data_IF_330518494948
#
_entry.id   IF_330518494948
#
_cell.length_a   1.000
_cell.length_b   1.000
_cell.length_c   1.000
_cell.angle_alpha   90.00
_cell.angle_beta   90.00
_cell.angle_gamma   90.00
#
_symmetry.space_group_name_H-M   'P 1'
#
loop_
_entity.id
_entity.type
_entity.pdbx_description
1 polymer ?
#
# COMPACT_ATOMS: atom_id res chain seq x y z
N UNK A 1 57.69 -18.26 -54.94
CA UNK A 1 56.05 -17.84 -55.72
C UNK A 1 55.13 -18.43 -55.41
N UNK A 2 54.03 -17.69 -54.34
CA UNK A 2 52.45 -17.86 -54.39
C UNK A 2 52.03 -19.63 -54.69
N UNK A 3 51.29 -19.90 -53.38
CA UNK A 3 50.23 -19.86 -53.01
C UNK A 3 48.70 -20.28 -53.53
N UNK A 4 47.95 -20.95 -53.38
CA UNK A 4 47.55 -21.61 -52.14
C UNK A 4 46.41 -22.51 -52.05
N UNK A 5 46.62 -23.64 -50.89
CA UNK A 5 44.99 -24.56 -51.05
C UNK A 5 43.97 -24.22 -50.78
N UNK A 6 43.06 -25.50 -51.08
CA UNK A 6 41.70 -25.63 -50.47
C UNK A 6 41.48 -26.80 -49.93
N UNK A 7 40.70 -27.07 -48.98
CA UNK A 7 40.82 -27.85 -48.21
C UNK A 7 39.69 -28.96 -48.31
N UNK A 8 40.00 -30.37 -47.83
CA UNK A 8 39.08 -31.19 -48.17
C UNK A 8 38.02 -31.32 -47.17
N UNK A 9 36.58 -31.56 -47.62
CA UNK A 9 35.48 -32.34 -46.68
C UNK A 9 35.24 -33.56 -47.04
N UNK A 10 35.57 -34.42 -45.26
CA UNK A 10 35.58 -35.92 -44.94
C UNK A 10 34.57 -35.86 -43.89
N UNK A 11 33.47 -36.35 -44.22
CA UNK A 11 32.51 -36.68 -43.35
C UNK A 11 32.48 -37.66 -42.05
N UNK A 12 32.13 -37.34 -41.24
CA UNK A 12 32.42 -38.27 -39.89
C UNK A 12 30.69 -38.76 -39.85
N UNK A 13 30.19 -40.37 -39.82
CA UNK A 13 29.43 -40.79 -38.87
C UNK A 13 29.03 -40.67 -37.68
N UNK A 14 28.02 -39.75 -36.94
CA UNK A 14 27.45 -39.93 -36.02
C UNK A 14 26.37 -41.07 -35.85
N UNK A 15 27.22 -42.01 -34.59
CA UNK A 15 26.39 -42.80 -33.92
C UNK A 15 24.99 -42.59 -33.14
N UNK A 16 23.66 -42.60 -34.01
CA UNK A 16 22.45 -42.16 -33.04
C UNK A 16 22.58 -42.84 -31.64
N UNK A 17 23.07 -42.53 -30.43
CA UNK A 17 22.83 -42.75 -29.07
C UNK A 17 21.35 -41.99 -29.37
N UNK A 18 20.41 -43.10 -28.95
CA UNK A 18 19.02 -42.26 -28.53
C UNK A 18 19.13 -42.47 -27.11
N UNK A 19 19.48 -41.21 -26.53
CA UNK A 19 18.77 -41.04 -25.09
C UNK A 19 17.32 -40.36 -25.19
N UNK A 20 16.91 -41.74 -24.44
CA UNK A 20 15.69 -41.20 -23.92
C UNK A 20 15.17 -39.71 -23.02
N UNK A 21 14.84 -38.84 -23.88
CA UNK A 21 14.55 -37.76 -22.76
C UNK A 21 13.29 -37.62 -21.89
N UNK A 22 13.79 -38.52 -20.86
CA UNK A 22 12.95 -37.78 -19.69
C UNK A 22 12.70 -36.34 -19.16
N UNK A 23 11.61 -36.28 -20.25
CA UNK A 23 11.04 -34.96 -19.87
C UNK A 23 11.20 -34.87 -18.25
N UNK A 24 12.04 -34.31 -17.30
CA UNK A 24 12.02 -33.79 -15.49
C UNK A 24 11.10 -32.71 -15.61
N UNK A 25 9.79 -33.07 -15.27
CA UNK A 25 9.54 -32.10 -14.69
C UNK A 25 9.73 -31.04 -13.88
N UNK A 26 9.42 -29.39 -14.51
CA UNK A 26 9.79 -28.24 -13.35
C UNK A 26 9.46 -28.18 -11.67
N UNK A 27 10.69 -28.31 -11.15
CA UNK A 27 10.22 -28.30 -9.75
C UNK A 27 8.78 -27.26 -9.66
N UNK A 28 8.62 -27.80 -8.41
CA UNK A 28 7.23 -26.77 -7.81
C UNK A 28 8.12 -25.57 -7.30
N UNK A 29 7.38 -24.03 -7.33
CA UNK A 29 8.10 -22.84 -6.93
C UNK A 29 8.07 -23.06 -5.40
N UNK A 30 9.00 -22.51 -5.04
CA UNK A 30 8.87 -22.39 -3.34
C UNK A 30 9.13 -20.70 -3.09
N UNK A 31 8.74 -20.23 -1.85
CA UNK A 31 9.23 -19.21 -0.89
C UNK A 31 10.79 -19.33 -0.46
N UNK A 32 11.00 -18.03 -0.22
CA UNK A 32 12.78 -18.31 0.19
C UNK A 32 13.90 -18.65 -0.70
N UNK A 33 13.42 -19.06 -1.73
CA UNK A 33 14.55 -19.82 -3.03
C UNK A 33 15.38 -18.37 -3.79
N UNK A 34 16.40 -19.15 -3.69
CA UNK A 34 17.09 -18.22 -4.94
C UNK A 34 17.08 -18.68 -6.54
N UNK A 35 16.36 -18.31 -7.28
CA UNK A 35 16.01 -18.72 -8.81
C UNK A 35 17.09 -17.74 -9.65
N UNK A 36 18.32 -18.65 -10.53
CA UNK A 36 19.00 -18.01 -11.46
C UNK A 36 17.91 -17.79 -12.59
N UNK A 37 18.61 -16.49 -13.37
CA UNK A 37 17.59 -16.44 -14.65
C UNK A 37 17.99 -17.52 -15.58
N UNK A 38 16.60 -17.93 -16.07
CA UNK A 38 16.54 -19.17 -17.07
C UNK A 38 15.98 -20.59 -16.22
N UNK A 39 15.69 -20.40 -15.04
CA UNK A 39 15.17 -21.17 -14.23
C UNK A 39 13.91 -21.78 -14.64
N UNK A 40 13.46 -23.01 -14.79
CA UNK A 40 11.67 -23.33 -15.08
C UNK A 40 11.28 -23.84 -13.34
N UNK A 41 9.94 -23.12 -13.18
CA UNK A 41 9.29 -23.72 -12.06
C UNK A 41 7.96 -24.09 -12.45
N UNK A 42 6.90 -24.83 -11.81
CA UNK A 42 5.50 -25.22 -11.46
C UNK A 42 5.08 -24.33 -10.51
N UNK A 43 4.14 -23.35 -10.86
CA UNK A 43 3.52 -22.48 -9.86
C UNK A 43 1.82 -22.79 -10.43
N UNK A 44 0.99 -23.17 -9.60
CA UNK A 44 -0.31 -23.51 -10.06
C UNK A 44 -0.28 -24.55 -11.18
N UNK A 45 0.11 -25.28 -11.55
CA UNK A 45 0.09 -26.43 -12.60
C UNK A 45 0.06 -25.41 -13.63
N UNK A 46 1.00 -24.29 -13.92
CA UNK A 46 1.56 -24.13 -15.26
C UNK A 46 3.11 -23.78 -14.77
N UNK A 47 4.20 -23.71 -15.63
CA UNK A 47 5.12 -23.14 -16.21
C UNK A 47 5.79 -21.83 -16.45
N UNK A 48 6.81 -21.41 -15.45
CA UNK A 48 7.40 -20.22 -15.52
C UNK A 48 8.86 -20.29 -15.38
N UNK A 49 9.84 -19.48 -16.32
CA UNK A 49 10.80 -19.56 -16.73
C UNK A 49 11.48 -17.66 -15.89
N UNK A 50 12.43 -18.28 -14.95
CA UNK A 50 12.86 -16.48 -14.05
C UNK A 50 13.36 -15.69 -15.23
N UNK A 51 13.02 -14.75 -15.69
CA UNK A 51 14.12 -13.70 -16.48
C UNK A 51 14.96 -13.06 -16.02
N UNK A 52 15.27 -13.24 -14.55
CA UNK A 52 16.36 -12.46 -13.79
C UNK A 52 16.63 -13.30 -12.33
N UNK A 53 18.41 -13.73 -12.16
CA UNK A 53 18.55 -13.87 -11.19
C UNK A 53 17.39 -13.15 -9.81
N UNK A 54 16.82 -13.75 -9.24
CA UNK A 54 16.38 -13.22 -7.54
C UNK A 54 16.19 -14.46 -6.53
N UNK A 55 16.09 -13.75 -5.24
CA UNK A 55 15.48 -14.52 -4.35
C UNK A 55 14.02 -14.56 -4.20
N UNK A 56 13.22 -15.02 -4.16
CA UNK A 56 11.76 -15.05 -3.95
C UNK A 56 11.31 -14.96 -2.20
N UNK A 57 12.17 -14.06 -1.49
CA UNK A 57 12.18 -13.58 0.01
C UNK A 57 10.63 -13.95 0.69
N UNK A 58 10.48 -14.41 1.67
CA UNK A 58 8.93 -14.79 2.20
C UNK A 58 8.14 -13.91 2.81
N UNK A 59 7.22 -13.63 2.20
CA UNK A 59 6.36 -12.79 2.50
C UNK A 59 6.50 -11.04 1.28
N UNK A 60 7.16 -11.88 0.72
CA UNK A 60 7.30 -11.01 -1.03
C UNK A 60 6.40 -10.59 -2.05
N UNK A 61 5.73 -12.12 -1.72
CA UNK A 61 4.91 -12.48 -2.88
C UNK A 61 5.32 -12.53 -4.31
N UNK A 62 6.54 -13.02 -4.48
CA UNK A 62 7.31 -13.18 -5.78
C UNK A 62 6.75 -14.19 -6.41
N UNK A 63 5.75 -14.67 -6.49
CA UNK A 63 5.83 -15.90 -7.39
C UNK A 63 5.34 -15.48 -8.70
N UNK A 64 5.55 -16.75 -9.25
CA UNK A 64 5.61 -16.66 -10.71
C UNK A 64 4.41 -15.88 -11.37
N UNK A 65 3.21 -15.80 -11.14
CA UNK A 65 1.89 -15.74 -11.30
C UNK A 65 1.88 -14.13 -10.89
N UNK A 66 2.08 -13.77 -10.13
CA UNK A 66 1.58 -12.20 -9.49
C UNK A 66 2.87 -11.25 -10.01
N UNK A 67 4.48 -11.89 -10.77
CA UNK A 67 5.20 -11.14 -10.92
C UNK A 67 6.08 -11.26 -12.20
N UNK A 68 5.41 -10.63 -13.06
CA UNK A 68 5.81 -10.81 -14.65
C UNK A 68 7.17 -10.27 -14.83
N UNK A 69 7.95 -9.45 -14.50
CA UNK A 69 8.94 -8.87 -14.48
C UNK A 69 10.22 -9.95 -14.00
N UNK A 70 9.56 -10.83 -13.23
CA UNK A 70 10.76 -11.79 -12.39
C UNK A 70 10.66 -13.33 -13.38
N UNK A 71 9.05 -13.48 -13.46
CA UNK A 71 9.12 -14.38 -14.37
C UNK A 71 8.30 -14.35 -15.86
N UNK A 72 7.89 -15.39 -16.32
CA UNK A 72 7.44 -15.73 -17.96
C UNK A 72 7.05 -16.81 -18.13
N UNK A 73 5.73 -16.92 -18.45
CA UNK A 73 4.94 -18.37 -18.86
C UNK A 73 5.99 -19.02 -19.79
N UNK A 74 6.02 -20.08 -20.07
CA UNK A 74 6.55 -20.86 -20.86
C UNK A 74 5.49 -21.51 -21.65
N UNK A 75 4.96 -21.11 -23.12
CA UNK A 75 3.75 -22.30 -23.94
C UNK A 75 4.07 -23.18 -24.40
N UNK A 76 4.00 -23.95 -23.15
CA UNK A 76 4.48 -25.14 -23.18
C UNK A 76 3.42 -26.09 -22.83
N UNK A 77 2.74 -27.35 -23.41
CA UNK A 77 1.55 -28.13 -22.61
C UNK A 77 1.71 -28.74 -21.51
N UNK A 78 0.75 -28.65 -20.70
CA UNK A 78 0.64 -29.43 -19.44
C UNK A 78 1.22 -30.54 -19.64
N UNK A 79 2.13 -31.10 -18.79
CA UNK A 79 2.20 -32.79 -18.62
C UNK A 79 1.71 -33.02 -17.19
N UNK A 80 1.37 -34.19 -16.99
CA UNK A 80 0.81 -34.78 -15.84
C UNK A 80 1.28 -34.57 -14.67
N UNK A 81 0.75 -33.96 -13.63
CA UNK A 81 0.73 -34.10 -12.04
C UNK A 81 1.51 -35.26 -11.52
N UNK A 82 2.56 -35.13 -11.21
CA UNK A 82 3.62 -36.38 -9.96
C UNK A 82 2.23 -36.66 -8.95
N UNK A 83 1.95 -38.10 -8.87
CA UNK A 83 1.17 -38.47 -7.73
C UNK A 83 1.85 -38.09 -6.27
N UNK A 84 0.98 -37.51 -5.42
CA UNK A 84 1.58 -37.09 -3.78
C UNK A 84 2.09 -37.75 -3.29
N UNK A 85 3.40 -37.70 -2.64
CA UNK A 85 3.83 -38.11 -1.77
C UNK A 85 3.24 -38.35 -0.14
N UNK A 86 3.41 -39.46 0.25
CA UNK A 86 2.26 -39.21 1.28
C UNK A 86 2.57 -38.43 2.38
N UNK A 87 1.40 -37.78 2.98
CA UNK A 87 0.91 -37.13 4.06
C UNK A 87 1.83 -37.28 5.29
N UNK A 88 2.64 -36.59 5.90
CA UNK A 88 3.44 -36.64 7.22
C UNK A 88 2.20 -36.82 8.36
N UNK A 89 2.51 -37.94 9.05
CA UNK A 89 1.12 -38.02 10.12
C UNK A 89 1.12 -36.50 11.00
N UNK A 90 0.14 -36.00 11.49
CA UNK A 90 -0.14 -35.00 12.58
C UNK A 90 1.01 -35.50 14.20
N UNK A 91 1.64 -35.12 14.45
CA UNK A 91 2.69 -35.33 15.65
C UNK A 91 1.46 -34.83 16.82
N UNK A 92 1.68 -35.54 17.57
CA UNK A 92 0.62 -35.36 18.91
C UNK A 92 0.32 -33.69 19.62
N UNK A 93 -0.93 -33.14 19.50
CA UNK A 93 -0.84 -31.64 20.41
C UNK A 93 -0.44 -32.19 21.14
N UNK A 94 0.60 -31.23 22.14
CA UNK A 94 0.90 -30.87 23.47
C UNK A 94 -0.24 -30.26 24.44
N UNK A 95 -1.04 -31.16 24.82
CA UNK A 95 -1.52 -30.63 26.18
C UNK A 95 -1.56 -29.40 27.00
N UNK A 96 -1.64 -28.63 27.33
CA UNK A 96 -2.55 -27.43 27.48
C UNK A 96 -1.38 -27.12 28.84
N UNK A 97 -0.30 -26.30 28.45
CA UNK A 97 0.49 -25.81 29.67
C UNK A 97 0.16 -24.21 29.88
N UNK A 98 -0.14 -24.05 31.59
CA UNK A 98 0.09 -22.70 32.10
C UNK A 98 0.73 -21.42 30.97
N UNK A 99 0.49 -20.69 30.46
CA UNK A 99 1.29 -19.52 29.94
C UNK A 99 1.42 -18.68 31.18
N UNK A 100 2.39 -18.26 32.06
CA UNK A 100 3.06 -17.11 32.74
C UNK A 100 3.51 -16.13 31.63
N UNK A 101 2.87 -15.25 31.35
CA UNK A 101 3.16 -14.10 30.71
C UNK A 101 4.24 -13.07 31.29
N UNK A 102 5.28 -12.00 30.96
CA UNK A 102 5.11 -11.05 31.83
C UNK A 102 5.25 -9.73 30.34
N UNK A 103 5.17 -8.48 31.15
CA UNK A 103 4.59 -7.85 30.51
C UNK A 103 6.24 -7.14 29.07
N UNK A 104 5.83 -7.00 27.99
CA UNK A 104 7.00 -6.71 27.29
C UNK A 104 7.66 -5.54 27.71
N UNK A 105 8.99 -5.38 28.25
CA UNK A 105 10.00 -4.13 28.05
C UNK A 105 10.42 -3.78 27.29
N UNK A 106 11.28 -2.75 27.06
CA UNK A 106 11.64 -2.36 25.70
C UNK A 106 13.47 -2.63 26.14
N UNK A 107 14.22 -3.13 25.44
CA UNK A 107 15.80 -3.36 25.21
C UNK A 107 16.06 -4.59 26.44
N UNK A 108 15.00 -5.24 26.87
CA UNK A 108 14.97 -6.12 27.70
C UNK A 108 15.57 -7.77 26.79
N UNK A 109 16.04 -8.51 27.30
CA UNK A 109 16.88 -9.59 26.12
C UNK A 109 15.61 -10.75 26.91
N UNK A 110 14.88 -11.76 26.27
CA UNK A 110 13.94 -12.61 26.87
C UNK A 110 14.58 -14.25 26.38
N UNK A 111 14.37 -15.05 27.02
CA UNK A 111 14.80 -16.72 27.01
C UNK A 111 14.15 -17.36 25.58
N UNK A 112 14.46 -18.13 24.66
CA UNK A 112 13.30 -18.90 23.85
C UNK A 112 12.11 -19.30 24.71
N UNK A 113 11.22 -19.41 23.61
CA UNK A 113 9.80 -19.93 24.85
C UNK A 113 8.86 -18.98 25.30
N UNK A 114 9.64 -17.59 25.78
CA UNK A 114 9.05 -16.98 27.02
C UNK A 114 7.75 -16.33 26.10
N UNK A 115 6.87 -16.21 26.92
CA UNK A 115 5.25 -15.48 26.64
C UNK A 115 5.29 -14.04 26.96
N UNK A 116 5.44 -12.65 25.97
CA UNK A 116 5.39 -11.67 26.80
C UNK A 116 3.72 -11.44 26.33
N UNK A 117 3.39 -10.06 27.01
CA UNK A 117 2.38 -9.42 26.58
C UNK A 117 2.69 -8.17 26.38
N UNK A 118 2.23 -7.86 24.64
CA UNK A 118 2.41 -6.48 24.55
C UNK A 118 1.46 -5.75 23.46
N UNK A 119 0.95 -4.59 24.16
CA UNK A 119 -0.39 -3.84 24.04
C UNK A 119 -1.55 -4.73 23.95
N UNK A 120 -1.93 -5.92 24.70
CA UNK A 120 -2.87 -6.40 25.04
C UNK A 120 -3.18 -8.22 24.17
N UNK A 121 -1.56 -7.73 23.40
CA UNK A 121 -1.73 -8.95 22.76
C UNK A 121 -0.80 -10.05 22.67
N UNK A 122 0.04 -11.33 23.10
CA UNK A 122 0.43 -12.55 23.49
C UNK A 122 1.44 -12.68 22.26
N UNK A 123 2.60 -12.54 22.59
CA UNK A 123 4.17 -13.02 21.18
C UNK A 123 4.89 -13.89 22.44
N UNK A 124 5.06 -15.24 21.93
CA UNK A 124 5.99 -16.05 22.06
C UNK A 124 7.26 -16.17 21.31
N UNK A 125 8.67 -15.78 21.98
CA UNK A 125 9.81 -16.02 21.52
C UNK A 125 10.11 -16.96 20.82
N UNK A 126 10.03 -17.36 20.08
CA UNK A 126 10.33 -18.56 18.86
C UNK A 126 12.01 -18.70 18.71
N UNK A 127 12.58 -17.45 18.53
CA UNK A 127 13.91 -17.52 17.85
C UNK A 127 14.43 -16.98 18.85
N UNK A 128 16.32 -17.10 18.63
CA UNK A 128 17.24 -16.36 19.31
C UNK A 128 18.46 -16.03 18.67
N UNK A 129 19.22 -15.02 18.52
CA UNK A 129 20.72 -15.16 18.01
C UNK A 129 21.72 -15.26 19.32
N UNK A 130 22.82 -15.44 18.76
CA UNK A 130 23.94 -15.22 20.00
C UNK A 130 23.81 -14.96 21.31
N UNK A 131 22.91 -13.77 21.78
CA UNK A 131 22.85 -12.93 22.64
C UNK A 131 21.30 -12.98 22.60
N UNK A 132 20.57 -13.80 22.65
CA UNK A 132 18.90 -13.75 23.00
C UNK A 132 18.27 -13.07 21.78
N UNK A 133 16.99 -12.31 22.50
CA UNK A 133 16.42 -11.99 21.61
C UNK A 133 16.67 -10.12 21.34
N UNK A 134 17.14 -9.48 20.31
CA UNK A 134 17.79 -8.40 20.30
C UNK A 134 16.94 -7.27 21.04
N UNK A 135 16.31 -7.35 21.69
CA UNK A 135 15.30 -6.25 22.60
C UNK A 135 14.62 -5.77 21.62
N UNK A 136 13.92 -5.94 20.54
CA UNK A 136 13.27 -5.44 19.59
C UNK A 136 11.94 -6.09 19.56
N UNK A 137 10.89 -4.70 19.16
CA UNK A 137 9.16 -4.92 19.50
C UNK A 137 8.85 -6.11 18.81
N UNK A 138 7.49 -7.14 19.40
CA UNK A 138 7.14 -8.31 19.18
C UNK A 138 6.70 -7.71 17.06
N UNK A 139 6.14 -6.73 17.30
CA UNK A 139 5.00 -6.63 16.02
C UNK A 139 6.47 -6.55 14.58
N UNK A 140 7.69 -5.52 15.31
CA UNK A 140 8.72 -5.61 14.24
C UNK A 140 9.32 -6.64 13.74
N UNK A 141 9.60 -7.76 14.56
CA UNK A 141 10.67 -8.39 14.33
C UNK A 141 9.88 -9.99 14.48
N UNK A 142 8.90 -10.29 13.12
CA UNK A 142 8.56 -11.55 13.21
C UNK A 142 9.27 -13.00 13.23
N UNK A 143 10.48 -12.68 12.79
CA UNK A 143 11.39 -13.35 13.18
C UNK A 143 12.21 -14.28 14.73
N UNK A 144 11.57 -13.09 15.47
CA UNK A 144 12.05 -13.30 16.96
C UNK A 144 10.61 -13.71 17.51
N UNK A 145 9.76 -13.37 17.68
CA UNK A 145 8.25 -13.26 17.90
C UNK A 145 7.44 -13.72 16.64
N UNK A 146 6.49 -15.00 17.56
CA UNK A 146 5.10 -15.27 17.08
C UNK A 146 4.09 -15.00 17.86
N UNK A 147 2.85 -14.38 17.34
CA UNK A 147 1.87 -14.18 18.11
C UNK A 147 1.44 -16.02 18.30
N UNK A 148 0.41 -15.36 20.09
CA UNK A 148 0.30 -16.62 20.42
C UNK A 148 -1.23 -16.49 21.97
N UNK A 149 -1.60 -17.42 21.88
CA UNK A 149 -3.37 -16.94 22.36
C UNK A 149 -2.71 -17.75 24.24
N UNK A 150 -2.94 -16.61 25.33
CA UNK A 150 -2.94 -17.00 26.70
C UNK A 150 -4.23 -17.13 27.59
N UNK A 151 -5.14 -18.31 27.79
CA UNK A 151 -5.63 -18.34 28.38
C UNK A 151 -6.00 -18.69 29.59
N UNK A 152 -6.29 -18.34 31.08
CA UNK A 152 -6.00 -18.88 32.19
C UNK A 152 -6.80 -18.10 33.61
N UNK A 153 -8.21 -18.16 33.67
CA UNK A 153 -8.47 -17.50 34.97
C UNK A 153 -9.56 -18.51 35.36
N UNK A 154 -9.42 -18.75 36.83
CA UNK A 154 -9.97 -19.99 37.61
C UNK A 154 -11.01 -20.97 37.46
N UNK A 155 -11.13 -21.91 37.58
CA UNK A 155 -12.59 -22.84 37.41
C UNK A 155 -12.60 -23.30 38.77
N UNK A 156 -13.50 -23.58 39.85
CA UNK A 156 -13.75 -24.41 40.62
C UNK A 156 -14.00 -25.83 40.07
N UNK A 157 -14.57 -27.10 40.37
CA UNK A 157 -14.18 -28.15 40.11
C UNK A 157 -15.41 -28.77 39.65
N UNK A 158 -16.06 -29.72 38.75
CA UNK A 158 -16.64 -29.95 37.71
C UNK A 158 -17.53 -31.19 38.69
N UNK A 159 -18.54 -31.16 38.59
CA UNK A 159 -19.83 -32.47 39.12
C UNK A 159 -19.86 -33.27 37.90
N UNK A 160 -19.85 -35.08 37.72
CA UNK A 160 -20.40 -35.32 36.36
C UNK A 160 -21.38 -34.77 36.06
N UNK A 161 -21.64 -35.10 34.77
CA UNK A 161 -22.31 -35.10 34.07
C UNK A 161 -23.22 -36.57 33.81
N UNK A 162 -24.49 -36.30 33.67
CA UNK A 162 -25.03 -38.19 33.18
C UNK A 162 -25.37 -38.20 31.75
N UNK A 163 -25.44 -39.21 30.69
CA UNK A 163 -25.79 -39.59 29.66
C UNK A 163 -26.60 -38.60 28.65
N UNK A 164 -26.66 -38.50 27.43
CA UNK A 164 -27.06 -37.42 26.70
C UNK A 164 -28.68 -38.12 26.37
N UNK A 165 -29.40 -37.23 26.25
CA UNK A 165 -30.56 -37.22 25.79
C UNK A 165 -31.18 -36.40 24.41
N UNK A 166 -31.89 -36.74 23.63
CA UNK A 166 -31.67 -36.05 21.80
C UNK A 166 -31.77 -35.17 21.45
N UNK A 167 -30.98 -34.40 20.22
CA UNK A 167 -31.19 -33.10 20.21
C UNK A 167 -32.83 -32.41 19.36
N UNK A 168 -33.10 -31.50 19.84
CA UNK A 168 -34.08 -30.71 19.37
C UNK A 168 -33.20 -30.03 18.24
N UNK A 169 -34.07 -29.90 17.09
CA UNK A 169 -34.33 -29.23 15.74
C UNK A 169 -34.11 -27.91 16.12
N UNK A 170 -33.23 -27.29 15.36
CA UNK A 170 -32.85 -25.77 15.51
C UNK A 170 -34.26 -25.01 15.14
N UNK A 171 -34.40 -24.52 15.69
CA UNK A 171 -35.73 -23.13 15.89
C UNK A 171 -34.72 -22.31 14.86
N UNK A 172 -35.37 -21.59 14.01
CA UNK A 172 -35.24 -20.34 12.86
C UNK A 172 -34.64 -19.35 14.07
N UNK A 173 -33.58 -19.04 12.93
CA UNK A 173 -33.07 -17.72 13.12
C UNK A 173 -34.15 -16.29 13.22
N UNK A 174 -34.54 -15.62 14.59
CA UNK A 174 -35.20 -14.52 14.52
C UNK A 174 -34.62 -13.54 12.69
N UNK A 175 -35.39 -13.38 11.88
CA UNK A 175 -35.13 -12.73 10.85
C UNK A 175 -35.32 -11.20 11.29
N UNK A 176 -33.71 -10.45 11.31
CA UNK A 176 -33.95 -8.88 11.01
C UNK A 176 -35.40 -8.28 10.07
N UNK A 177 -36.11 -8.22 10.36
CA UNK A 177 -37.10 -7.60 9.73
C UNK A 177 -37.18 -6.05 10.19
N UNK A 178 -36.49 -5.42 9.02
CA UNK A 178 -36.33 -3.82 9.12
C UNK A 178 -35.92 -3.04 7.79
N UNK A 179 -35.53 -3.75 6.93
CA UNK A 179 -34.90 -2.57 5.54
C UNK A 179 -35.19 -2.86 4.76
N UNK A 180 -36.00 -1.68 4.56
CA UNK A 180 -36.53 -1.40 3.04
C UNK A 180 -35.67 -1.13 2.27
N UNK A 181 -34.70 -1.80 1.85
CA UNK A 181 -33.54 -0.98 0.57
C UNK A 181 -34.19 -2.32 -0.67
N UNK A 182 -34.30 -1.21 -1.69
CA UNK A 182 -34.49 -1.75 -2.83
C UNK A 182 -32.87 -2.41 -3.59
N UNK A 183 -33.43 -3.35 -4.61
CA UNK A 183 -32.35 -3.80 -5.48
C UNK A 183 -31.93 -2.94 -6.20
N UNK A 184 -30.26 -2.21 -6.13
CA UNK A 184 -29.56 -1.37 -6.90
C UNK A 184 -29.91 -1.73 -8.49
N UNK A 185 -30.69 -1.12 -9.19
CA UNK A 185 -30.79 -1.60 -10.80
C UNK A 185 -30.02 -0.11 -11.53
N UNK A 186 -29.24 -0.28 -12.87
CA UNK A 186 -28.72 0.14 -13.32
C UNK A 186 -29.49 1.29 -14.80
N UNK A 187 -29.69 2.57 -14.17
CA UNK A 187 -30.07 3.47 -15.05
C UNK A 187 -31.27 3.74 -14.52
N UNK A 188 -31.95 3.40 -13.20
CA UNK A 188 -32.75 3.98 -12.34
C UNK A 188 -32.35 4.86 -11.40
N UNK A 189 -33.27 5.85 -11.34
CA UNK A 189 -32.86 7.39 -10.69
C UNK A 189 -33.29 7.22 -9.33
N UNK A 190 -33.32 7.53 -8.13
CA UNK A 190 -33.05 6.92 -6.66
C UNK A 190 -33.21 8.45 -5.76
N UNK A 191 -34.05 8.53 -5.32
CA UNK A 191 -34.63 9.98 -4.48
C UNK A 191 -33.82 9.93 -3.42
N UNK A 192 -33.28 11.21 -2.91
CA UNK A 192 -32.17 11.25 -1.85
C UNK A 192 -32.68 10.32 -0.28
N UNK A 193 -31.63 9.74 0.10
CA UNK A 193 -31.83 9.36 1.18
C UNK A 193 -32.37 7.32 1.21
N UNK A 194 -32.50 6.99 -0.09
CA UNK A 194 -32.67 5.96 -0.80
C UNK A 194 -31.43 4.56 -0.10
N UNK A 195 -31.67 3.84 0.38
CA UNK A 195 -31.17 2.35 0.80
C UNK A 195 -30.86 1.46 -0.29
N UNK A 196 -29.70 1.43 -1.44
CA UNK A 196 -30.00 0.03 -2.26
C UNK A 196 -29.17 -1.04 -1.81
N UNK A 197 -29.31 -2.05 -2.22
CA UNK A 197 -28.42 -3.12 -1.92
C UNK A 197 -27.73 -3.60 -3.65
N UNK A 198 -26.32 -2.96 -3.61
CA UNK A 198 -25.61 -3.81 -4.31
C UNK A 198 -24.84 -4.75 -4.39
N UNK A 199 -24.59 -5.94 -5.04
CA UNK A 199 -24.21 -7.20 -4.99
C UNK A 199 -23.58 -7.40 -3.30
N UNK A 200 -24.42 -7.52 -2.64
CA UNK A 200 -25.01 -7.80 -1.01
C UNK A 200 -24.09 -6.86 -0.58
N UNK A 201 -24.06 -5.57 -0.23
CA UNK A 201 -23.62 -4.69 0.13
C UNK A 201 -24.48 -3.24 -0.35
N UNK A 202 -24.85 -2.43 0.95
CA UNK A 202 -25.61 -1.18 1.11
C UNK A 202 -24.95 -0.38 0.95
N UNK A 203 -25.64 0.65 0.34
CA UNK A 203 -25.63 2.18 0.23
C UNK A 203 -26.69 3.29 -0.11
N UNK A 204 -26.30 4.44 1.09
CA UNK A 204 -27.23 4.98 1.08
C UNK A 204 -27.41 6.75 -0.09
N UNK A 205 -28.15 7.05 -1.19
CA UNK A 205 -27.88 8.03 -1.70
C UNK A 205 -27.98 9.07 -0.66
N UNK A 206 -26.82 9.68 -0.82
CA UNK A 206 -26.44 11.20 0.20
C UNK A 206 -26.11 12.41 -0.77
N UNK A 207 -26.37 12.23 -1.64
CA UNK A 207 -26.71 13.50 -2.55
C UNK A 207 -27.13 13.25 -4.28
N UNK A 208 -27.57 14.14 -4.40
CA UNK A 208 -28.77 14.11 -6.03
C UNK A 208 -28.29 15.26 -7.21
N UNK A 209 -28.20 15.11 -8.31
CA UNK A 209 -28.34 16.25 -8.75
C UNK A 209 -29.94 16.61 -9.28
N UNK A 210 -30.23 17.14 -10.45
CA UNK A 210 -31.30 18.44 -11.13
C UNK A 210 -32.73 17.29 -10.98
N UNK A 211 -32.10 15.49 -11.71
CA UNK A 211 -32.53 14.53 -11.84
C UNK A 211 -32.52 13.66 -11.07
N UNK A 212 -32.15 13.61 -9.61
CA UNK A 212 -31.88 12.40 -8.60
C UNK A 212 -30.38 11.92 -8.90
N UNK A 213 -30.30 10.61 -8.46
CA UNK A 213 -28.86 9.93 -8.55
C UNK A 213 -28.84 10.12 -9.96
N UNK A 214 -28.04 9.85 -10.66
CA UNK A 214 -27.45 9.69 -12.13
C UNK A 214 -27.32 8.23 -13.16
N UNK A 215 -27.80 7.56 -11.96
CA UNK A 215 -27.91 6.31 -12.53
C UNK A 215 -27.23 4.92 -12.97
N UNK A 216 -25.64 5.99 -12.08
CA UNK A 216 -24.30 5.08 -12.08
C UNK A 216 -24.16 3.88 -10.80
N UNK A 217 -23.23 3.30 -10.80
CA UNK A 217 -23.22 2.30 -9.87
C UNK A 217 -22.81 3.07 -8.60
N UNK A 218 -23.00 2.03 -7.46
CA UNK A 218 -22.50 2.82 -6.05
C UNK A 218 -21.04 2.69 -5.79
N UNK A 219 -20.30 1.52 -6.33
CA UNK A 219 -18.97 1.59 -6.11
C UNK A 219 -18.43 2.68 -6.99
N UNK A 220 -18.88 3.21 -7.80
CA UNK A 220 -18.00 3.98 -8.84
C UNK A 220 -18.25 5.54 -8.91
N UNK A 221 -19.55 6.12 -8.29
CA UNK A 221 -19.89 7.25 -7.62
C UNK A 221 -20.15 7.41 -6.31
N UNK A 222 -19.05 7.86 -5.56
CA UNK A 222 -19.15 8.23 -4.46
C UNK A 222 -19.63 9.52 -3.55
N UNK A 223 -19.34 10.21 -5.08
CA UNK A 223 -20.62 11.39 -4.53
C UNK A 223 -21.98 11.39 -4.52
N UNK A 224 -23.02 10.75 -5.50
CA UNK A 224 -24.30 10.12 -5.18
C UNK A 224 -24.23 9.18 -3.90
N UNK A 225 -23.28 8.22 -3.67
CA UNK A 225 -23.61 7.07 -2.72
C UNK A 225 -22.61 6.84 -1.54
N UNK A 226 -23.11 6.63 -0.49
CA UNK A 226 -22.46 6.43 0.55
C UNK A 226 -22.29 4.42 0.77
N UNK A 227 -21.65 3.73 1.39
CA UNK A 227 -21.60 2.54 2.01
C UNK A 227 -22.69 3.03 3.58
N UNK A 228 -23.36 1.66 3.69
CA UNK A 228 -24.15 1.87 5.18
C UNK A 228 -24.30 0.33 5.44
N UNK A 229 -24.97 1.03 6.38
CA UNK A 229 -25.79 -0.89 7.32
C UNK A 229 -27.29 -0.68 7.37
N UNK A 230 -27.83 -1.92 7.52
CA UNK A 230 -29.29 -1.81 7.13
C UNK A 230 -29.89 -1.65 8.66
N UNK A 231 -29.70 -0.50 9.02
CA UNK A 231 -30.67 -0.45 10.59
C UNK A 231 -30.99 0.69 10.12
N UNK A 232 -32.59 0.66 10.02
CA UNK A 232 -33.30 1.65 10.19
C UNK A 232 -33.76 2.17 11.48
N UNK A 233 -33.52 3.69 11.52
CA UNK A 233 -34.51 4.72 12.84
C UNK A 233 -33.13 5.36 13.71
N UNK A 234 -33.55 6.67 12.99
CA UNK A 234 -32.72 7.94 14.00
C UNK A 234 -31.91 7.95 14.42
N UNK A 235 -30.85 8.93 13.35
CA UNK A 235 -29.70 9.14 13.58
C UNK A 235 -29.53 9.83 14.94
N UNK A 236 -27.56 9.10 15.23
CA UNK A 236 -27.03 9.94 16.10
C UNK A 236 -25.91 10.24 15.82
N UNK A 237 -25.49 11.39 15.86
CA UNK A 237 -24.01 12.06 15.56
C UNK A 237 -22.89 10.56 14.93
N UNK A 238 -21.88 11.37 13.72
CA UNK A 238 -21.50 10.34 13.19
C UNK A 238 -20.23 9.89 14.20
N UNK A 239 -20.03 8.86 14.97
CA UNK A 239 -19.11 8.21 15.61
C UNK A 239 -17.67 7.11 14.38
N UNK A 240 -17.00 8.11 14.16
CA UNK A 240 -16.06 7.05 13.02
C UNK A 240 -16.03 5.86 13.06
N UNK A 241 -16.17 5.08 12.41
CA UNK A 241 -15.86 3.39 11.93
C UNK A 241 -15.01 2.97 11.42
N UNK A 242 -13.86 2.76 11.84
CA UNK A 242 -12.52 2.03 11.51
C UNK A 242 -12.61 1.06 9.83
N UNK A 243 -11.39 1.74 8.84
CA UNK A 243 -11.47 0.62 7.98
C UNK A 243 -10.28 1.19 6.75
N UNK A 244 -9.71 1.45 7.62
CA UNK A 244 -8.11 2.08 6.75
C UNK A 244 -7.58 2.97 7.70
N UNK A 245 -6.22 2.39 8.12
CA UNK A 245 -5.25 3.59 8.98
C UNK A 245 -5.94 4.44 9.46
N UNK A 246 -6.52 5.27 10.51
CA UNK A 246 -7.15 6.64 10.63
C UNK A 246 -5.65 7.66 10.46
N UNK A 247 -5.97 7.85 9.54
CA UNK A 247 -5.33 9.51 9.12
C UNK A 247 -5.07 10.57 9.89
N UNK A 248 -4.27 11.06 10.19
CA UNK A 248 -3.33 11.68 12.43
C UNK A 248 -4.64 13.03 11.59
N UNK A 249 -4.76 13.14 10.40
CA UNK A 249 -5.57 14.62 9.57
C UNK A 249 -6.88 14.01 9.61
N UNK A 250 -8.32 14.67 10.38
CA UNK A 250 -9.10 14.25 10.15
C UNK A 250 -10.17 14.76 8.98
N UNK A 251 -11.41 14.42 8.34
CA UNK A 251 -11.78 14.93 7.11
C UNK A 251 -11.99 16.29 7.26
N UNK A 252 -13.08 16.69 8.68
CA UNK A 252 -12.95 18.06 8.73
C UNK A 252 -11.86 19.19 9.17
N UNK A 253 -10.49 18.36 9.17
CA UNK A 253 -10.14 19.33 9.26
C UNK A 253 -8.91 19.01 7.92
N UNK A 254 -9.10 18.50 7.17
CA UNK A 254 -8.71 18.46 5.79
C UNK A 254 -9.24 19.50 4.67
N UNK A 255 -10.78 19.75 5.15
CA UNK A 255 -11.75 20.82 4.43
C UNK A 255 -11.54 21.75 5.17
N UNK A 256 -10.87 22.48 6.18
CA UNK A 256 -10.30 23.77 6.96
C UNK A 256 -9.10 24.25 5.98
N UNK A 257 -7.87 23.21 6.01
CA UNK A 257 -7.18 23.47 5.34
C UNK A 257 -7.23 23.60 3.33
N UNK A 258 -8.19 22.85 3.18
CA UNK A 258 -8.66 23.37 1.74
C UNK A 258 -9.67 23.49 1.63
N UNK A 259 -10.63 24.43 1.67
CA UNK A 259 -12.05 25.08 1.88
C UNK A 259 -12.81 25.37 0.01
N UNK A 260 -12.00 25.13 -0.73
CA UNK A 260 -12.16 26.03 -2.00
C UNK A 260 -11.36 24.73 -3.15
N UNK A 261 -10.86 23.67 -2.51
CA UNK A 261 -10.41 23.13 -3.47
C UNK A 261 -11.35 22.03 -4.66
N UNK A 262 -10.53 22.06 -5.88
CA UNK A 262 -11.25 21.45 -6.58
C UNK A 262 -11.62 20.22 -6.07
N UNK A 263 -12.96 19.63 -6.29
CA UNK A 263 -13.59 18.70 -6.05
C UNK A 263 -12.98 17.14 -6.85
N UNK A 264 -11.89 17.05 -7.21
CA UNK A 264 -11.00 16.06 -7.84
C UNK A 264 -10.10 15.80 -6.64
N UNK A 265 -10.00 16.83 -5.54
CA UNK A 265 -8.93 16.50 -4.23
C UNK A 265 -9.97 15.87 -3.73
N UNK A 266 -10.21 14.57 -3.31
CA UNK A 266 -11.25 13.96 -2.30
C UNK A 266 -10.36 13.45 -1.16
N UNK A 267 -10.87 13.96 0.35
CA UNK A 267 -10.50 13.34 1.49
C UNK A 267 -10.18 11.64 1.02
N UNK A 268 -11.06 11.01 0.95
CA UNK A 268 -10.83 9.59 0.57
C UNK A 268 -9.91 9.34 -0.29
N UNK A 269 -9.30 10.21 -1.57
CA UNK A 269 -8.44 9.53 -2.06
C UNK A 269 -7.42 9.61 -1.18
N UNK A 270 -6.85 10.68 -0.53
CA UNK A 270 -5.59 10.92 0.30
C UNK A 270 -5.81 9.24 1.10
N UNK A 271 -6.87 9.18 2.13
CA UNK A 271 -6.90 8.11 3.27
C UNK A 271 -6.74 6.47 2.09
N UNK A 272 -6.97 6.73 1.01
CA UNK A 272 -6.88 5.22 0.44
C UNK A 272 -5.86 4.99 -0.35
N UNK A 273 -4.75 6.23 -0.63
CA UNK A 273 -3.35 6.54 -0.83
C UNK A 273 -2.56 6.13 0.29
N UNK A 274 -2.76 6.50 1.51
CA UNK A 274 -1.87 6.05 2.73
C UNK A 274 -1.57 4.88 2.78
N UNK A 275 -2.10 3.86 1.91
CA UNK A 275 -1.69 2.27 2.11
C UNK A 275 -0.35 2.01 1.39
N UNK A 276 -0.10 2.52 0.49
CA UNK A 276 1.01 2.67 -0.17
C UNK A 276 2.32 2.67 0.60
N UNK A 277 2.21 3.74 1.56
CA UNK A 277 3.52 3.93 2.26
C UNK A 277 3.16 4.20 3.65
N UNK A 278 2.77 2.88 4.61
CA UNK A 278 2.45 2.64 5.94
C UNK A 278 3.12 3.55 6.95
N UNK A 279 4.26 3.99 7.01
CA UNK A 279 5.42 5.12 7.28
C UNK A 279 5.13 6.40 7.64
N UNK A 280 4.09 6.44 6.48
CA UNK A 280 3.90 7.96 6.11
C UNK A 280 2.87 8.92 7.09
N UNK A 281 3.02 9.81 8.02
CA UNK A 281 2.57 10.56 8.74
C UNK A 281 1.89 9.52 10.02
N UNK A 282 2.76 8.29 10.48
CA UNK A 282 2.77 7.23 11.11
C UNK A 282 3.61 6.91 11.91
N UNK A 283 5.32 7.94 12.12
CA UNK A 283 6.50 7.53 12.35
C UNK A 283 6.94 8.79 13.64
N UNK A 284 7.50 8.45 14.68
CA UNK A 284 8.27 9.36 15.34
C UNK A 284 7.36 9.80 16.52
N UNK A 285 6.09 9.28 16.58
CA UNK A 285 5.31 9.73 17.88
C UNK A 285 4.20 10.72 17.16
N UNK A 286 2.81 11.16 17.95
CA UNK A 286 1.72 12.02 17.36
C UNK A 286 2.34 13.17 16.98
N UNK A 287 3.30 13.69 17.55
CA UNK A 287 3.22 15.33 17.42
C UNK A 287 4.31 14.86 15.97
N UNK A 288 5.32 14.32 15.91
CA UNK A 288 6.24 14.24 14.90
C UNK A 288 5.24 13.66 13.57
N UNK A 289 3.99 12.89 13.83
CA UNK A 289 3.53 12.25 12.49
C UNK A 289 2.49 13.30 12.19
N UNK A 290 1.80 14.31 13.23
CA UNK A 290 1.32 15.67 12.81
C UNK A 290 2.19 17.03 12.09
N UNK A 291 3.05 16.97 12.52
CA UNK A 291 4.06 17.64 12.16
C UNK A 291 4.38 17.21 10.46
N UNK A 292 4.34 15.89 10.49
CA UNK A 292 4.52 15.77 8.78
C UNK A 292 3.71 15.54 8.00
N UNK A 293 2.40 15.14 8.38
CA UNK A 293 0.47 15.37 8.01
C UNK A 293 0.85 16.68 7.80
N UNK A 294 1.08 17.70 8.49
CA UNK A 294 1.05 19.49 7.94
C UNK A 294 1.78 19.47 7.41
N UNK A 295 3.34 19.12 7.44
CA UNK A 295 3.92 19.58 6.04
C UNK A 295 4.37 18.90 5.00
N UNK A 296 3.85 17.82 4.89
CA UNK A 296 3.08 17.49 3.23
C UNK A 296 2.44 18.63 2.68
N UNK A 297 1.11 18.48 3.56
CA UNK A 297 -0.25 18.96 2.85
C UNK A 297 0.24 20.83 2.75
N UNK A 298 0.89 21.29 3.37
CA UNK A 298 1.49 22.51 2.98
C UNK A 298 2.27 22.77 2.14
N UNK A 299 3.01 22.31 1.27
CA UNK A 299 4.25 21.92 -0.05
C UNK A 299 2.82 21.52 -0.72
N UNK A 300 1.93 20.41 -0.60
CA UNK A 300 0.43 20.01 -1.40
C UNK A 300 -0.21 21.66 -1.75
N UNK A 301 -0.17 22.77 -0.72
CA UNK A 301 -0.79 23.70 -0.87
C UNK A 301 -0.19 24.63 -2.35
N UNK A 302 0.95 24.97 -2.14
CA UNK A 302 1.85 25.67 -2.68
C UNK A 302 1.77 25.41 -4.08
N UNK A 303 2.11 23.66 -4.27
CA UNK A 303 2.24 23.20 -5.97
C UNK A 303 0.70 23.40 -6.42
N UNK A 304 -0.39 23.04 -5.55
CA UNK A 304 -1.24 23.05 -6.53
C UNK A 304 -2.91 24.53 -6.21
N UNK A 305 -1.59 25.68 -5.70
CA UNK A 305 -2.77 26.85 -5.15
C UNK A 305 -3.85 25.95 -4.49
N UNK A 306 -3.80 25.60 -3.34
CA UNK A 306 -4.81 25.02 -2.34
C UNK A 306 -5.71 24.17 -2.67
N UNK A 307 -5.03 23.27 -3.63
CA UNK A 307 -5.65 22.20 -4.61
C UNK A 307 -6.59 22.48 -5.72
N UNK A 308 -6.12 23.86 -5.97
CA UNK A 308 -7.46 24.24 -6.80
C UNK A 308 -7.24 23.60 -8.82
N UNK A 309 -5.68 23.47 -8.51
CA UNK A 309 -5.40 23.09 -9.69
C UNK A 309 -4.72 21.36 -9.75
N UNK A 310 -5.49 20.63 -11.36
CA UNK A 310 -5.30 19.40 -11.25
C UNK A 310 -4.10 19.15 -12.20
N UNK A 311 -3.64 19.88 -12.82
CA UNK A 311 -2.71 20.39 -13.93
C UNK A 311 -2.35 21.53 -14.45
N UNK A 312 -0.85 21.61 -13.89
CA UNK A 312 -0.10 22.81 -14.61
C UNK A 312 -0.66 23.78 -15.87
N UNK A 313 -0.95 25.19 -15.05
CA UNK A 313 -1.48 25.74 -15.63
C UNK A 313 -0.75 26.47 -17.14
N UNK A 314 0.20 26.95 -17.13
CA UNK A 314 1.22 27.46 -18.18
C UNK A 314 1.18 26.23 -19.17
N UNK A 315 0.37 26.03 -19.85
CA UNK A 315 0.08 24.79 -21.17
C UNK A 315 1.28 25.35 -22.47
N UNK A 316 1.52 26.45 -22.50
CA UNK A 316 2.91 26.30 -23.07
C UNK A 316 4.15 25.53 -23.10
N UNK A 317 4.49 25.57 -21.33
CA UNK A 317 5.08 24.07 -20.72
C UNK A 317 5.12 22.97 -21.14
N UNK A 318 4.16 22.46 -21.54
CA UNK A 318 4.19 21.16 -21.57
C UNK A 318 4.57 20.37 -21.71
N UNK A 319 4.77 20.59 -23.73
CA UNK A 319 5.99 20.16 -24.33
C UNK A 319 7.43 19.64 -23.77
N UNK A 320 7.84 20.53 -22.36
CA UNK A 320 9.11 20.57 -22.32
C UNK A 320 9.49 19.62 -21.26
N UNK A 321 8.57 18.50 -20.88
CA UNK A 321 8.91 17.69 -19.76
C UNK A 321 8.71 16.48 -20.40
N UNK A 322 10.25 16.63 -21.27
CA UNK A 322 10.36 14.99 -21.97
C UNK A 322 11.88 15.07 -22.42
N UNK A 323 12.44 14.10 -20.98
CA UNK A 323 13.72 14.22 -21.12
C UNK A 323 14.65 13.69 -22.74
N UNK A 324 14.21 12.27 -23.57
CA UNK A 324 14.19 12.12 -24.72
C UNK A 324 13.78 12.96 -26.03
N UNK A 325 13.18 14.21 -25.77
CA UNK A 325 12.70 14.92 -26.74
C UNK A 325 11.38 14.44 -27.27
N UNK A 326 11.44 13.08 -27.45
CA UNK A 326 10.45 12.48 -28.03
C UNK A 326 9.16 11.60 -27.35
N UNK A 327 8.46 11.86 -26.96
CA UNK A 327 7.43 11.11 -25.48
C UNK A 327 6.45 10.40 -25.94
N UNK A 328 6.42 9.62 -27.79
CA UNK A 328 5.52 9.30 -28.87
C UNK A 328 4.28 9.98 -28.63
N UNK A 329 4.07 11.48 -28.39
CA UNK A 329 3.03 12.02 -28.35
C UNK A 329 2.17 12.18 -26.93
N UNK A 330 2.89 11.75 -25.95
CA UNK A 330 2.66 11.70 -24.27
C UNK A 330 3.45 12.75 -23.85
N UNK A 331 2.63 13.42 -22.51
CA UNK A 331 3.31 14.71 -22.36
C UNK A 331 3.13 14.69 -20.64
N UNK A 332 4.17 15.03 -19.56
CA UNK A 332 4.73 14.82 -18.76
C UNK A 332 4.76 15.96 -18.14
N UNK A 333 3.59 17.34 -18.28
CA UNK A 333 3.67 18.20 -17.27
C UNK A 333 3.08 17.61 -15.69
N UNK A 334 3.27 18.94 -15.53
CA UNK A 334 2.80 18.72 -13.95
C UNK A 334 1.22 18.50 -13.65
N UNK A 335 1.08 17.37 -12.79
CA UNK A 335 0.03 16.74 -12.37
C UNK A 335 -0.79 16.46 -10.95
N UNK A 336 -1.40 16.81 -10.51
CA UNK A 336 -1.80 16.36 -9.14
C UNK A 336 -1.23 16.66 -7.87
N UNK A 337 -1.27 16.85 -6.63
CA UNK A 337 -1.05 17.37 -5.44
C UNK A 337 0.61 17.97 -5.39
N UNK A 338 1.40 17.16 -5.92
CA UNK A 338 2.91 17.30 -6.07
C UNK A 338 3.31 18.06 -7.43
N UNK A 339 2.48 18.03 -8.35
CA UNK A 339 2.61 18.25 -9.50
C UNK A 339 3.66 17.87 -10.34
N UNK A 340 3.18 16.04 -10.37
CA UNK A 340 4.60 15.33 -10.67
C UNK A 340 5.03 16.20 -12.11
N UNK A 341 5.79 15.60 -12.55
CA UNK A 341 6.69 16.10 -13.74
C UNK A 341 7.63 15.52 -14.25
N UNK A 342 7.96 15.75 -15.66
CA UNK A 342 8.82 14.79 -16.17
C UNK A 342 8.45 13.64 -16.62
N UNK A 343 9.00 12.52 -17.56
CA UNK A 343 8.73 11.41 -18.45
C UNK A 343 9.22 10.12 -17.62
N UNK A 344 10.47 10.84 -16.96
CA UNK A 344 11.46 10.02 -15.75
C UNK A 344 10.69 9.44 -14.52
N UNK A 345 9.99 10.59 -13.86
CA UNK A 345 9.49 10.58 -12.79
C UNK A 345 8.04 9.82 -12.62
N UNK A 346 7.02 9.72 -13.81
CA UNK A 346 6.33 9.04 -14.67
C UNK A 346 6.57 7.51 -14.33
N UNK A 347 7.59 7.43 -15.09
CA UNK A 347 8.18 6.16 -15.25
C UNK A 347 8.22 5.80 -13.71
N UNK A 348 9.06 6.29 -12.61
CA UNK A 348 9.55 5.62 -11.51
C UNK A 348 8.42 6.04 -10.36
N UNK A 349 7.69 6.74 -10.42
CA UNK A 349 6.54 6.68 -9.49
C UNK A 349 5.53 5.68 -10.17
N UNK A 350 5.19 5.11 -11.25
CA UNK A 350 4.29 4.58 -12.03
C UNK A 350 5.26 3.21 -11.76
N UNK A 351 6.79 2.44 -11.67
CA UNK A 351 7.12 1.36 -11.07
C UNK A 351 6.86 1.09 -9.70
N UNK A 352 6.88 2.18 -8.75
CA UNK A 352 6.61 2.10 -7.21
C UNK A 352 5.45 1.74 -7.22
N UNK A 353 4.32 2.22 -7.70
CA UNK A 353 3.29 2.16 -7.47
C UNK A 353 2.59 1.06 -7.88
N UNK A 354 3.10 0.24 -8.92
CA UNK A 354 2.51 -0.73 -9.42
C UNK A 354 1.53 -0.63 -10.93
N UNK A 355 1.66 0.64 -11.32
CA UNK A 355 0.41 1.74 -12.21
C UNK A 355 1.18 2.12 -13.43
N UNK A 356 0.84 2.06 -14.57
CA UNK A 356 1.35 2.52 -15.81
C UNK A 356 1.40 3.66 -16.11
N UNK A 357 2.09 4.83 -15.65
CA UNK A 357 2.30 5.84 -15.60
C UNK A 357 2.65 6.71 -16.85
N UNK A 358 4.00 5.68 -16.97
CA UNK A 358 4.67 6.48 -18.36
C UNK A 358 3.82 6.50 -19.75
N UNK A 359 3.00 5.49 -19.56
CA UNK A 359 1.88 5.10 -21.34
C UNK A 359 0.10 6.12 -21.10
N UNK A 360 0.15 6.10 -19.37
CA UNK A 360 -1.19 6.75 -19.04
C UNK A 360 -0.67 7.84 -17.75
N UNK A 361 -0.17 8.73 -17.74
CA UNK A 361 0.12 9.90 -17.37
C UNK A 361 -1.03 10.75 -16.94
N UNK A 362 -2.10 10.92 -17.67
CA UNK A 362 -3.44 11.48 -17.44
C UNK A 362 -4.36 10.56 -16.33
N UNK A 363 -3.72 9.46 -15.74
CA UNK A 363 -4.25 8.84 -14.42
C UNK A 363 -4.16 9.83 -13.33
N UNK A 364 -3.00 10.47 -13.53
CA UNK A 364 -2.39 11.36 -11.89
C UNK A 364 -3.94 12.22 -12.01
N UNK A 365 -4.10 12.67 -13.26
CA UNK A 365 -5.27 14.10 -13.58
C UNK A 365 -6.53 13.47 -13.39
N UNK A 366 -6.92 12.13 -13.36
CA UNK A 366 -8.44 11.63 -13.26
C UNK A 366 -8.92 11.00 -12.26
N UNK A 367 -7.56 10.20 -11.39
CA UNK A 367 -7.90 9.11 -10.35
C UNK A 367 -7.06 10.58 -9.01
N UNK A 368 -8.42 10.26 -8.15
CA UNK A 368 -7.96 10.77 -7.48
C UNK A 368 -6.80 10.11 -6.52
N UNK A 369 -7.28 8.49 -6.09
CA UNK A 369 -6.25 8.18 -5.10
C UNK A 369 -5.00 7.91 -5.68
N UNK A 370 -4.81 7.30 -6.87
CA UNK A 370 -3.37 7.89 -8.06
C UNK A 370 -2.65 9.25 -7.84
N UNK A 371 -3.39 10.10 -7.63
CA UNK A 371 -2.87 11.67 -7.50
C UNK A 371 -1.93 11.57 -6.09
N UNK A 372 -2.77 11.09 -5.46
CA UNK A 372 -2.14 10.97 -4.17
C UNK A 372 -1.06 10.46 -3.93
N UNK A 373 -1.12 9.46 -3.95
CA UNK A 373 -0.20 7.74 -4.29
C UNK A 373 0.99 8.66 -4.66
N UNK A 374 0.86 9.33 -6.22
CA UNK A 374 2.28 10.14 -7.01
C UNK A 374 3.25 11.38 -5.70
N UNK A 375 2.14 11.75 -4.73
CA UNK A 375 2.83 12.67 -4.30
C UNK A 375 3.18 12.33 -2.90
N UNK A 376 2.36 11.02 -2.53
CA UNK A 376 2.99 10.45 -1.40
C UNK A 376 4.32 9.55 -1.59
N UNK A 377 4.50 9.13 -2.92
CA UNK A 377 5.63 8.51 -3.45
C UNK A 377 6.98 9.39 -3.47
N UNK A 378 6.61 10.70 -3.90
CA UNK A 378 7.55 11.61 -4.12
C UNK A 378 7.92 11.91 -2.73
N UNK A 379 7.20 12.18 -1.76
CA UNK A 379 7.73 12.52 -0.32
C UNK A 379 8.53 11.64 0.41
N UNK A 380 7.95 10.24 0.07
CA UNK A 380 8.80 9.14 0.84
C UNK A 380 9.82 8.85 0.61
N UNK A 381 10.06 8.64 -1.08
CA UNK A 381 11.53 8.25 -2.07
C UNK A 381 11.97 9.44 -2.50
N UNK A 382 11.60 10.45 -2.50
CA UNK A 382 12.58 11.26 -3.84
C UNK A 382 13.55 12.72 -3.00
N UNK A 383 14.85 12.63 -3.10
CA UNK A 383 15.66 13.83 -2.25
C UNK A 383 15.49 14.38 -2.86
N UNK A 384 15.27 15.19 -4.38
CA UNK A 384 15.48 16.27 -5.30
C UNK A 384 17.10 16.29 -4.95
N UNK A 385 17.53 17.28 -4.76
CA UNK A 385 19.09 18.09 -4.50
C UNK A 385 19.35 18.02 -3.47
N UNK A 386 18.27 16.77 -2.47
CA UNK A 386 19.39 17.07 -0.75
C UNK A 386 19.64 16.01 -1.06
N UNK A 387 20.26 15.37 1.24
CA UNK A 387 20.80 14.37 1.30
C UNK A 387 19.83 13.38 1.96
N UNK A 388 18.30 14.02 2.34
CA UNK A 388 17.22 13.08 2.95
C UNK A 388 15.54 13.22 2.06
N UNK A 389 15.13 12.24 1.95
CA UNK A 389 13.55 12.96 1.72
C UNK A 389 13.17 13.43 2.31
N UNK A 390 12.20 14.27 2.27
CA UNK A 390 10.95 14.71 3.18
C UNK A 390 10.76 14.41 4.67
N UNK A 391 9.92 13.15 4.11
CA UNK A 391 9.64 12.22 5.76
C UNK A 391 11.01 12.02 6.13
N UNK A 392 12.28 11.62 5.69
CA UNK A 392 13.40 11.36 6.49
C UNK A 392 13.56 12.57 7.18
N UNK A 393 12.78 13.90 6.65
CA UNK A 393 13.45 15.70 7.05
C UNK A 393 12.68 15.97 8.27
N UNK A 394 11.74 15.38 8.27
CA UNK A 394 11.05 15.48 9.27
C UNK A 394 10.73 14.55 10.47
N UNK A 395 10.69 12.93 10.07
CA UNK A 395 11.12 12.47 11.42
C UNK A 395 12.71 12.68 12.38
N UNK A 396 13.44 12.86 11.34
CA UNK A 396 14.90 13.34 11.91
C UNK A 396 14.83 14.62 13.01
N UNK A 397 14.07 15.42 12.56
CA UNK A 397 14.03 16.54 12.94
C UNK A 397 14.91 17.73 12.74
N UNK A 398 15.39 17.48 11.19
CA UNK A 398 16.39 18.20 10.35
C UNK A 398 15.95 19.36 9.82
N UNK A 399 14.15 19.39 10.03
CA UNK A 399 12.94 20.73 9.97
C UNK A 399 12.65 21.03 8.40
N UNK A 400 11.50 21.77 8.18
CA UNK A 400 10.48 21.57 7.55
C UNK A 400 11.07 22.19 6.13
N UNK A 401 12.26 23.36 6.08
CA UNK A 401 12.94 23.95 5.29
C UNK A 401 13.93 23.03 4.15
N UNK A 402 14.27 21.31 4.94
CA UNK A 402 14.74 20.66 4.26
C UNK A 402 13.37 19.42 3.43
N UNK A 403 12.45 20.08 3.91
CA UNK A 403 11.11 19.39 2.69
C UNK A 403 11.14 20.32 1.53
N UNK A 404 11.49 21.75 1.73
CA UNK A 404 11.59 22.49 0.69
C UNK A 404 12.51 22.91 -0.34
N UNK A 405 13.61 21.73 0.37
CA UNK A 405 14.81 21.81 -0.67
C UNK A 405 14.79 20.64 -1.30
N UNK A 406 13.95 19.84 -0.85
CA UNK A 406 14.00 18.45 -1.76
C UNK A 406 12.78 18.71 -2.86
N UNK A 407 12.14 19.20 -2.54
CA UNK A 407 11.15 19.65 -3.20
C UNK A 407 11.37 20.19 -5.07
N UNK A 408 11.70 21.59 -4.37
CA UNK A 408 11.95 22.59 -5.45
C UNK A 408 12.80 24.14 -4.77
N UNK A 409 14.27 23.41 -3.95
CA UNK A 409 15.27 23.89 -3.55
C UNK A 409 16.13 24.63 -4.35
N UNK A 410 16.54 24.20 -5.59
CA UNK A 410 17.45 24.97 -6.48
C UNK A 410 16.59 26.43 -7.23
N UNK A 411 15.25 26.13 -6.68
CA UNK A 411 14.93 27.69 -7.22
C UNK A 411 14.14 28.68 -6.15
N UNK A 412 13.98 27.95 -4.86
CA UNK A 412 13.45 28.26 -3.73
C UNK A 412 14.47 29.13 -2.70
N UNK A 413 15.43 28.32 -2.46
CA UNK A 413 16.40 28.21 -1.36
C UNK A 413 17.93 29.04 -1.77
N UNK A 414 18.88 29.40 -1.34
CA UNK A 414 19.56 30.12 -1.34
C UNK A 414 20.24 30.81 -2.26
N UNK A 415 19.05 31.93 -2.61
CA UNK A 415 19.84 32.83 -3.49
C UNK A 415 20.17 33.91 -2.62
N UNK A 416 21.61 34.52 -2.81
CA UNK A 416 22.20 35.50 -2.96
C UNK A 416 21.37 37.22 -3.22
N UNK A 417 20.95 37.81 -2.07
CA UNK A 417 20.77 39.16 -2.46
C UNK A 417 18.69 39.34 -2.36
N UNK A 418 18.20 37.95 -1.98
CA UNK A 418 16.56 37.75 -1.45
C UNK A 418 15.55 38.52 -1.97
N UNK A 419 15.70 38.52 -3.48
CA UNK A 419 14.38 38.74 -4.38
C UNK A 419 13.63 37.72 -4.69
N UNK A 420 14.51 36.70 -5.19
CA UNK A 420 13.69 35.29 -5.56
C UNK A 420 13.84 34.64 -4.87
N UNK A 421 12.96 33.80 -3.94
CA UNK A 421 13.30 32.39 -3.18
C UNK A 421 12.84 32.79 -1.84
N UNK A 422 12.46 34.07 -1.57
CA UNK A 422 11.98 34.50 0.00
C UNK A 422 10.61 34.15 -0.13
N UNK A 423 9.91 34.30 -1.11
CA UNK A 423 8.23 34.63 -1.14
C UNK A 423 7.56 33.44 -1.02
N UNK A 424 7.58 32.60 -1.91
CA UNK A 424 7.52 31.09 -2.34
C UNK A 424 7.66 29.82 -1.15
N UNK A 425 9.17 30.05 -0.96
CA UNK A 425 9.68 29.32 0.50
C UNK A 425 8.51 29.71 2.23
N UNK A 426 8.06 31.39 2.34
CA UNK A 426 7.62 31.67 2.80
C UNK A 426 6.36 31.46 2.82
N UNK A 427 5.42 31.27 1.69
CA UNK A 427 4.53 31.05 1.48
C UNK A 427 4.22 29.49 2.06
N UNK A 428 5.23 28.49 1.40
CA UNK A 428 5.48 27.18 2.09
C UNK A 428 5.11 27.19 3.56
N UNK A 429 6.28 27.85 4.17
CA UNK A 429 6.39 28.11 6.01
C UNK A 429 5.15 28.88 6.98
N UNK A 430 4.35 29.60 5.82
CA UNK A 430 2.78 30.34 6.33
C UNK A 430 1.70 28.90 6.59
N UNK A 431 1.64 27.95 5.24
CA UNK A 431 0.74 27.25 5.12
C UNK A 431 0.76 26.02 6.09
N UNK A 432 2.37 25.62 6.63
CA UNK A 432 2.97 24.56 7.29
C UNK A 432 2.40 24.83 8.61
N UNK A 433 3.02 26.42 9.07
CA UNK A 433 2.44 27.44 10.39
C UNK A 433 0.93 27.15 10.64
N UNK A 434 0.13 27.30 9.77
CA UNK A 434 -1.16 27.70 9.81
C UNK A 434 -1.69 25.89 9.70
N UNK A 435 -1.30 25.03 9.20
CA UNK A 435 -1.12 23.72 9.66
C UNK A 435 -0.88 22.63 10.76
N UNK A 436 0.18 23.08 11.19
CA UNK A 436 0.47 22.50 12.60
C UNK A 436 -0.57 23.50 13.52
N UNK A 437 -1.19 24.38 13.42
CA UNK A 437 -2.27 25.10 14.60
C UNK A 437 -3.18 24.32 14.25
N UNK A 438 -3.58 24.12 13.29
CA UNK A 438 -5.34 23.77 12.97
C UNK A 438 -4.96 22.06 13.51
N UNK A 439 -3.73 21.28 13.70
CA UNK A 439 -3.80 20.16 14.24
C UNK A 439 -2.95 20.52 15.78
N UNK A 440 -2.87 21.25 16.25
CA UNK A 440 -2.42 21.46 17.65
C UNK A 440 -1.14 21.08 18.21
N UNK A 441 0.29 20.87 17.13
CA UNK A 441 1.21 21.04 17.26
C UNK A 441 2.19 22.37 16.90
N UNK A 442 3.36 21.84 17.70
CA UNK A 442 3.91 23.61 16.83
C UNK A 442 4.92 23.44 15.63
N UNK A 443 5.57 23.76 15.01
CA UNK A 443 5.77 23.62 14.02
C UNK A 443 7.21 23.11 13.62
N UNK A 444 8.16 23.49 15.05
CA UNK A 444 9.64 22.94 15.03
C UNK A 444 9.85 24.26 15.11
N UNK A 445 11.32 23.67 14.50
CA UNK A 445 12.62 24.58 14.23
C UNK A 445 13.33 24.33 12.54
N UNK A 446 14.10 24.86 12.60
CA UNK A 446 14.84 25.33 10.66
C UNK A 446 13.17 25.28 9.72
N UNK A 447 12.81 25.98 9.79
CA UNK A 447 11.23 26.20 9.11
C UNK A 447 11.64 26.74 8.04
N UNK A 448 12.62 27.51 7.47
CA UNK A 448 12.74 27.92 6.16
C UNK A 448 14.20 27.31 5.35
N UNK A 449 14.05 27.45 4.03
CA UNK A 449 16.03 27.20 3.35
C UNK A 449 15.77 28.43 2.40
#
# INVERSE_FOLDING_TARGET
MNRTMKLARNGLLCAVLGASLYAIAAPAWQEGVTYTAGTVVTYNGKDYKALVTHTAYVGTNWNPASTPTLWAATGGTSSPAPTPAPAATPAPSPSGGSCSSTTWTRGVNYSLGTVVNYNGSYYKLVNTGSNGSDGTDPTISTWYWQPTTCSGGTSPTPVPTPAPTPKPTPAPTPTPSGCSATVWTRGVNYSLGTVVNYNGSYYKLVNTGSNGSDGTDPTISTWYWQPTTCSGGTSPTPTPGTGGGSFIVSEATFNQMFPNRNPFYTYQGLVTALSAYPAFANTGGTTVSKQEAAAFLANVDQETGALQYIREINTNNWPLYCSSGNCGGKQYYGRGPMQLSWDYNYSAAGAALGIDLLNNPDLVATDSAIAWKTAIWYWMTQRGQTARTPHDAMISGAGFGETIRAINGGIECNQAGGTLGNQEMNNRVNFYITFTNLLGVTAGTNLGC
#
